data_IF_096623182345
#
_entry.id   IF_096623182345
#
_cell.length_a   1.000
_cell.length_b   1.000
_cell.length_c   1.000
_cell.angle_alpha   90.00
_cell.angle_beta   90.00
_cell.angle_gamma   90.00
#
_symmetry.space_group_name_H-M   'P 1'
#
loop_
_entity.id
_entity.type
_entity.pdbx_description
1 polymer ?
#
# COMPACT_ATOMS: atom_id res chain seq x y z
N UNK A 1 0.54 -7.82 8.05
CA UNK A 1 -0.59 -8.12 7.89
C UNK A 1 -1.39 -7.01 6.70
N UNK A 2 -2.26 -7.94 5.99
CA UNK A 2 -3.08 -7.47 5.07
C UNK A 2 -4.73 -7.57 5.18
N UNK A 3 -5.17 -6.31 5.03
CA UNK A 3 -6.85 -6.65 4.94
C UNK A 3 -7.14 -5.89 3.85
N UNK A 4 -8.20 -7.21 3.25
CA UNK A 4 -8.07 -8.29 2.92
C UNK A 4 -7.13 -9.23 3.11
N UNK A 5 -7.00 -10.44 3.78
CA UNK A 5 -6.14 -11.45 3.80
C UNK A 5 -5.75 -11.85 2.29
N UNK A 6 -6.91 -12.05 2.19
CA UNK A 6 -7.67 -12.74 0.32
C UNK A 6 -8.70 -12.05 0.22
N UNK A 7 -8.06 -12.15 -1.19
CA UNK A 7 -9.18 -11.70 -2.46
C UNK A 7 -9.56 -12.64 -3.02
N UNK A 8 -10.61 -12.18 -3.82
CA UNK A 8 -11.12 -13.22 -5.31
C UNK A 8 -11.46 -12.13 -6.19
N UNK A 9 -10.49 -12.08 -7.29
CA UNK A 9 -10.51 -11.54 -8.25
C UNK A 9 -11.93 -12.07 -9.39
N UNK A 10 -12.84 -10.96 -9.51
CA UNK A 10 -13.43 -11.51 -10.66
C UNK A 10 -13.04 -12.00 -12.19
N UNK A 11 -13.59 -12.68 -12.88
CA UNK A 11 -12.99 -12.82 -13.82
C UNK A 11 -12.54 -11.92 -15.53
N UNK A 12 -13.37 -10.34 -14.87
CA UNK A 12 -13.14 -8.96 -15.97
C UNK A 12 -13.44 -8.15 -14.67
N UNK A 13 -12.11 -7.12 -15.11
CA UNK A 13 -12.35 -5.72 -14.23
C UNK A 13 -12.78 -5.23 -16.09
N UNK A 14 -13.91 -3.96 -15.52
CA UNK A 14 -13.94 -3.09 -16.96
C UNK A 14 -13.83 -1.63 -15.96
N UNK A 15 -12.74 -0.66 -16.28
CA UNK A 15 -12.38 0.28 -16.03
C UNK A 15 -13.49 1.17 -16.30
N UNK A 16 -13.75 2.16 -15.41
CA UNK A 16 -15.09 3.25 -15.98
C UNK A 16 -14.52 4.01 -16.20
N UNK A 17 -14.15 4.45 -17.45
CA UNK A 17 -13.29 5.42 -17.86
C UNK A 17 -13.38 7.15 -17.32
N UNK A 18 -12.93 7.98 -16.60
CA UNK A 18 -13.01 9.13 -16.28
C UNK A 18 -13.53 8.70 -14.63
N UNK A 19 -13.99 7.70 -13.84
CA UNK A 19 -14.62 7.47 -12.66
C UNK A 19 -13.36 7.80 -11.58
N UNK A 20 -13.53 8.55 -10.49
CA UNK A 20 -12.89 8.63 -9.66
C UNK A 20 -13.23 7.93 -7.88
N UNK A 21 -14.06 7.05 -8.07
CA UNK A 21 -14.40 6.34 -7.66
C UNK A 21 -13.09 5.06 -7.46
N UNK A 22 -12.72 4.75 -5.85
CA UNK A 22 -12.14 3.77 -5.36
C UNK A 22 -12.32 2.19 -5.51
N UNK A 23 -13.69 2.09 -5.95
CA UNK A 23 -14.45 0.81 -6.12
C UNK A 23 -14.68 1.07 -7.62
N UNK A 24 -14.32 1.54 -8.50
CA UNK A 24 -14.77 1.52 -10.25
C UNK A 24 -12.89 1.11 -10.49
N UNK A 25 -12.10 0.86 -9.66
CA UNK A 25 -10.53 0.82 -10.52
C UNK A 25 -10.37 -0.25 -9.62
N UNK A 26 -10.65 -0.90 -8.68
CA UNK A 26 -10.28 -2.50 -7.87
C UNK A 26 -10.89 -2.59 -6.80
N UNK A 27 -10.07 -3.55 -5.96
CA UNK A 27 -10.44 -3.53 -4.40
C UNK A 27 -9.27 -2.98 -3.75
N UNK A 28 -9.81 -2.63 -3.09
CA UNK A 28 -8.90 -1.65 -1.64
C UNK A 28 -8.39 -2.75 -0.87
N UNK A 29 -6.68 -2.77 -1.05
CA UNK A 29 -5.80 -3.78 0.09
C UNK A 29 -5.04 -2.34 0.56
N UNK A 30 -5.12 -3.31 2.60
CA UNK A 30 -4.78 -2.07 2.95
C UNK A 30 -3.39 -3.28 3.48
N UNK A 31 -1.88 -2.76 3.79
CA UNK A 31 -0.91 -3.37 4.33
C UNK A 31 -0.66 -2.57 5.87
N UNK A 32 -0.50 -3.58 6.62
CA UNK A 32 -0.36 -2.87 8.12
C UNK A 32 1.29 -3.48 8.54
N UNK A 33 2.04 -2.68 8.49
CA UNK A 33 3.68 -3.41 9.62
C UNK A 33 4.01 -2.40 10.27
N UNK A 34 4.39 -3.65 11.65
CA UNK A 34 4.39 -2.67 12.85
C UNK A 34 5.74 -3.24 13.15
N UNK A 35 6.72 -2.24 13.60
CA UNK A 35 8.37 -2.58 13.89
C UNK A 35 7.61 -2.47 15.49
N UNK A 36 8.26 -3.26 16.35
CA UNK A 36 8.09 -3.47 18.10
C UNK A 36 9.41 -4.02 18.62
N UNK A 37 10.13 -3.12 19.62
CA UNK A 37 10.90 -3.18 20.30
C UNK A 37 10.49 -4.17 21.66
N UNK A 38 10.50 -5.40 21.94
CA UNK A 38 10.03 -6.37 22.91
C UNK A 38 11.35 -5.87 24.17
N UNK A 39 12.50 -5.60 23.96
CA UNK A 39 13.57 -5.43 24.73
C UNK A 39 13.33 -4.62 25.63
N UNK A 40 14.27 -5.08 27.09
CA UNK A 40 14.41 -3.68 28.28
C UNK A 40 14.95 -2.49 27.92
N UNK A 41 15.55 -2.44 26.47
CA UNK A 41 16.39 -1.11 26.14
C UNK A 41 16.31 -0.59 25.29
N UNK A 42 16.18 0.71 25.44
CA UNK A 42 15.96 1.72 23.95
C UNK A 42 16.76 1.86 22.90
N UNK A 43 16.23 1.46 21.44
CA UNK A 43 17.27 1.15 20.08
C UNK A 43 16.65 3.20 19.35
N UNK A 44 17.62 3.80 19.25
CA UNK A 44 17.85 4.37 18.36
C UNK A 44 18.03 4.20 16.84
N UNK A 45 17.85 5.61 16.01
CA UNK A 45 17.99 5.36 14.14
C UNK A 45 17.60 4.38 13.69
N UNK A 46 16.77 3.66 13.86
CA UNK A 46 15.76 2.38 13.23
C UNK A 46 15.04 3.05 11.88
N UNK A 47 15.89 2.42 10.81
CA UNK A 47 15.39 2.57 9.68
C UNK A 47 14.71 0.91 9.22
N UNK A 48 13.18 1.53 8.69
CA UNK A 48 12.40 0.35 7.89
C UNK A 48 12.20 0.69 6.48
N UNK A 49 12.73 -0.53 5.89
CA UNK A 49 12.67 -0.52 4.54
C UNK A 49 11.64 -1.49 3.69
N UNK A 50 10.84 -1.13 2.79
CA UNK A 50 9.61 -1.78 2.61
C UNK A 50 9.76 -2.03 1.30
N UNK A 51 9.40 -3.31 0.76
CA UNK A 51 9.39 -3.66 -1.09
C UNK A 51 7.49 -3.81 -1.45
N UNK A 52 7.07 -2.94 -2.16
CA UNK A 52 5.98 -3.15 -2.20
C UNK A 52 6.14 -3.60 -3.55
N UNK A 53 5.41 -4.53 -4.03
CA UNK A 53 4.98 -5.19 -5.44
C UNK A 53 4.16 -4.47 -5.89
N UNK A 54 4.20 -3.25 -6.75
CA UNK A 54 3.47 -2.36 -7.70
C UNK A 54 2.97 -2.57 -9.36
N UNK A 55 3.76 -3.58 -9.57
CA UNK A 55 4.13 -3.73 -10.59
C UNK A 55 4.83 -5.66 -11.44
N UNK A 56 3.66 -5.96 -12.35
CA UNK A 56 4.29 -7.35 -12.77
C UNK A 56 3.97 -7.23 -14.17
N UNK A 57 5.28 -8.00 -14.73
CA UNK A 57 5.29 -8.06 -16.33
C UNK A 57 4.41 -6.78 -17.17
N UNK A 58 5.40 -5.44 -16.49
CA UNK A 58 5.09 -4.09 -17.07
C UNK A 58 3.49 -3.23 -16.66
N UNK A 59 2.72 -4.47 -16.29
CA UNK A 59 1.25 -3.79 -15.49
C UNK A 59 1.31 -3.50 -13.98
N UNK A 60 0.59 -2.39 -13.59
CA UNK A 60 -0.40 -2.20 -12.34
C UNK A 60 -0.25 -3.52 -11.62
N UNK A 61 0.32 -3.97 -10.52
CA UNK A 61 -0.36 -4.99 -9.79
C UNK A 61 -1.29 -4.09 -8.34
N UNK A 62 -0.65 -3.95 -7.84
CA UNK A 62 -1.00 -2.45 -6.59
C UNK A 62 -0.80 -0.97 -6.95
N UNK A 63 -1.90 -0.71 -7.17
CA UNK A 63 -1.90 0.61 -7.00
C UNK A 63 -1.12 1.18 -5.81
N UNK A 64 -0.53 2.41 -5.37
CA UNK A 64 -0.17 2.40 -4.40
C UNK A 64 -1.06 3.89 -3.66
N UNK A 65 -2.37 3.97 -3.56
CA UNK A 65 -2.98 5.30 -2.97
C UNK A 65 -2.74 6.21 -1.88
N UNK A 66 -2.33 5.33 -0.87
CA UNK A 66 -1.97 6.21 0.87
C UNK A 66 -0.85 5.98 1.50
N UNK A 67 -0.35 6.32 2.37
CA UNK A 67 1.35 5.80 3.15
C UNK A 67 0.40 7.11 4.28
N UNK A 68 -0.04 6.13 5.20
CA UNK A 68 -0.16 6.60 6.62
C UNK A 68 1.33 5.94 7.63
N UNK A 69 1.23 6.70 8.70
CA UNK A 69 2.68 6.43 9.69
C UNK A 69 1.84 7.07 10.92
N UNK A 70 2.65 5.92 12.27
CA UNK A 70 1.89 6.48 13.39
C UNK A 70 3.45 6.16 14.10
N UNK A 71 3.30 6.51 15.48
CA UNK A 71 3.94 6.51 16.29
C UNK A 71 5.69 7.05 16.21
N UNK A 72 5.43 8.75 15.28
CA UNK A 72 6.32 9.30 15.48
C UNK A 72 7.38 8.96 14.45
N UNK A 73 7.19 7.80 13.31
CA UNK A 73 8.25 7.59 11.85
C UNK A 73 7.69 8.61 10.97
N UNK A 74 9.07 8.63 10.17
CA UNK A 74 8.88 9.76 9.19
C UNK A 74 8.99 8.43 7.63
N UNK A 75 8.00 8.70 6.98
CA UNK A 75 8.24 8.07 5.54
C UNK A 75 8.94 9.01 4.16
N UNK A 76 9.46 8.33 3.54
CA UNK A 76 10.09 8.64 2.03
C UNK A 76 9.32 8.37 1.40
N UNK A 77 7.75 9.43 0.82
CA UNK A 77 6.82 8.69 -0.83
C UNK A 77 7.80 7.64 -1.43
N UNK A 78 6.97 6.48 -1.89
CA UNK A 78 7.27 5.72 -2.90
C UNK A 78 7.03 6.61 -3.99
N UNK A 79 7.68 6.00 -5.38
CA UNK A 79 7.32 6.53 -6.49
C UNK A 79 6.36 5.80 -6.96
N UNK A 80 5.66 7.31 -7.80
CA UNK A 80 4.08 7.11 -8.10
C UNK A 80 2.65 6.84 -7.51
N UNK A 81 3.18 7.18 -5.74
CA UNK A 81 1.82 7.51 -5.01
C UNK A 81 0.59 8.74 -5.47
N UNK A 82 -0.30 7.45 -5.73
CA UNK A 82 -0.79 8.24 -6.12
C UNK A 82 -1.31 9.27 -7.60
N UNK A 83 -0.24 8.49 -8.40
CA UNK A 83 0.14 9.55 -9.62
C UNK A 83 -1.78 9.69 -10.21
N UNK A 84 -2.26 9.09 -10.66
CA UNK A 84 -3.69 9.04 -11.13
C UNK A 84 -4.58 9.65 -10.51
N UNK A 85 -4.23 10.58 -8.92
CA UNK A 85 -5.15 11.39 -8.87
C UNK A 85 -6.12 10.50 -8.40
N UNK A 86 -6.65 9.54 -7.92
CA UNK A 86 -8.32 8.44 -7.89
C UNK A 86 -8.39 9.04 -6.67
#
# INVERSE_FOLDING_TARGET
NSLPATTVLPVSWHRVEGSRRLEDHGIKVEHVYQLHNKGPSTVSDVTLRLAVPSRLGGRVLLYLLELGTEGGMSCTHPPGLNAEQV
#
